data_IF_319397483746
#
_entry.id   IF_319397483746
#
_cell.length_a   1.000
_cell.length_b   1.000
_cell.length_c   1.000
_cell.angle_alpha   90.00
_cell.angle_beta   90.00
_cell.angle_gamma   90.00
#
_symmetry.space_group_name_H-M   'P 1'
#
loop_
_entity.id
_entity.type
_entity.pdbx_description
1 polymer ?
#
# COMPACT_ATOMS: atom_id res chain seq x y z
N UNK A 1 -10.92 -4.05 -7.85
CA UNK A 1 -10.25 -4.56 -8.92
C UNK A 1 -9.20 -4.93 -8.95
N UNK A 2 -8.68 -5.66 -10.11
CA UNK A 2 -7.46 -6.13 -10.21
C UNK A 2 -6.63 -5.26 -11.10
N UNK A 3 -5.89 -3.69 -11.64
CA UNK A 3 -5.03 -3.32 -12.27
C UNK A 3 -3.99 -3.50 -12.95
N UNK A 4 -3.50 -4.85 -12.73
CA UNK A 4 -2.17 -4.90 -13.28
C UNK A 4 -1.37 -5.50 -12.55
N UNK A 5 -0.01 -4.56 -12.86
CA UNK A 5 1.06 -4.91 -11.66
C UNK A 5 1.55 -3.33 -11.97
N UNK A 6 2.03 -3.02 -10.40
CA UNK A 6 2.90 -1.57 -10.25
C UNK A 6 4.05 -1.92 -8.94
N UNK A 7 4.46 -1.03 -9.44
CA UNK A 7 5.85 -1.01 -8.46
C UNK A 7 5.34 -0.30 -6.97
N UNK A 8 5.60 -1.30 -6.30
CA UNK A 8 5.45 -0.73 -4.14
C UNK A 8 7.17 -0.63 -3.94
N UNK A 9 6.89 0.35 -3.01
CA UNK A 9 8.29 0.81 -2.14
C UNK A 9 7.49 0.46 -0.28
N UNK A 10 9.04 -0.19 -0.07
CA UNK A 10 8.19 -0.53 1.31
C UNK A 10 8.86 0.56 2.76
N UNK A 11 7.66 1.02 3.49
CA UNK A 11 8.33 2.34 4.12
C UNK A 11 9.50 2.08 5.37
N UNK A 12 9.67 0.60 5.30
CA UNK A 12 10.77 -0.19 6.61
C UNK A 12 12.22 -0.47 5.83
N UNK A 13 12.17 -1.17 5.11
CA UNK A 13 13.24 -1.47 4.04
C UNK A 13 13.59 -0.66 3.38
N UNK A 14 12.82 0.35 2.43
CA UNK A 14 13.13 1.18 1.24
C UNK A 14 13.15 0.43 0.19
N UNK A 15 13.04 -0.47 -0.07
CA UNK A 15 13.24 -2.26 -1.15
C UNK A 15 11.80 -1.50 -2.29
N UNK A 16 12.32 -1.92 -3.57
CA UNK A 16 11.15 -1.32 -4.51
C UNK A 16 10.83 -2.42 -5.00
N UNK A 17 9.55 -2.93 -5.51
CA UNK A 17 9.49 -4.36 -5.77
C UNK A 17 8.12 -4.42 -6.62
N UNK A 18 7.68 -4.96 -7.60
CA UNK A 18 7.02 -5.40 -8.45
C UNK A 18 5.54 -5.87 -7.58
N UNK A 19 4.87 -5.74 -7.81
CA UNK A 19 3.56 -6.35 -7.14
C UNK A 19 2.33 -6.04 -7.59
N UNK A 20 1.10 -7.32 -8.20
CA UNK A 20 -0.07 -7.24 -8.09
C UNK A 20 -0.67 -5.55 -7.59
N UNK A 21 -1.46 -4.89 -8.23
CA UNK A 21 -1.89 -3.49 -8.00
C UNK A 21 -3.21 -4.05 -8.24
N UNK A 22 -3.91 -4.59 -6.93
CA UNK A 22 -4.90 -4.70 -6.22
C UNK A 22 -6.15 -3.19 -5.77
N UNK A 23 -6.93 -2.59 -6.46
CA UNK A 23 -7.13 -1.97 -5.81
C UNK A 23 -7.88 -1.66 -4.48
N UNK A 24 -8.00 -1.18 -3.20
CA UNK A 24 -8.40 -0.93 -2.44
C UNK A 24 -9.81 -0.33 -1.75
N UNK A 25 -10.77 -1.23 -1.54
CA UNK A 25 -12.32 -0.62 -1.58
C UNK A 25 -12.73 -0.47 -2.21
N UNK A 26 -12.68 -0.83 -3.38
CA UNK A 26 -13.04 0.05 -4.80
C UNK A 26 -12.82 2.09 -4.90
N UNK A 27 -11.60 2.50 -4.00
CA UNK A 27 -11.16 3.58 -4.20
C UNK A 27 -10.05 3.65 -5.28
N UNK A 28 -9.41 4.67 -5.57
CA UNK A 28 -8.45 4.97 -6.20
C UNK A 28 -7.02 4.01 -5.41
N UNK A 29 -7.24 4.04 -4.01
CA UNK A 29 -5.42 3.49 -3.67
C UNK A 29 -5.77 1.73 -3.66
N UNK A 30 -4.47 1.69 -3.85
CA UNK A 30 -3.88 0.08 -4.21
C UNK A 30 -3.90 -0.96 -2.58
N UNK A 31 -3.85 -2.02 -2.44
CA UNK A 31 -3.66 -3.13 -1.68
C UNK A 31 -2.41 -3.03 -1.33
N UNK A 32 -1.75 -2.71 0.11
CA UNK A 32 -0.65 -2.65 0.60
C UNK A 32 0.02 -4.32 0.72
N UNK A 33 1.05 -4.56 -0.68
CA UNK A 33 1.43 -5.94 -0.46
C UNK A 33 2.52 -6.17 0.42
N UNK A 34 3.10 -7.26 0.93
CA UNK A 34 4.10 -7.79 2.04
C UNK A 34 4.95 -7.76 0.65
N UNK A 35 6.60 -6.63 1.47
CA UNK A 35 7.26 -7.01 1.35
C UNK A 35 8.30 -7.64 1.13
N UNK A 36 8.73 -8.68 0.24
CA UNK A 36 9.36 -9.94 -0.15
C UNK A 36 11.02 -9.89 0.28
N UNK A 37 10.97 -9.08 1.07
CA UNK A 37 12.67 -8.50 2.27
C UNK A 37 12.32 -8.54 3.24
N UNK A 38 11.40 -7.40 3.77
CA UNK A 38 10.68 -7.91 5.16
C UNK A 38 9.45 -8.39 5.72
N UNK A 39 9.00 -8.53 4.44
CA UNK A 39 7.52 -9.26 4.89
C UNK A 39 6.87 -8.49 5.78
N UNK A 40 6.73 -7.23 5.49
CA UNK A 40 6.44 -5.66 6.00
C UNK A 40 5.30 -5.66 5.18
N UNK A 41 3.77 -4.78 5.95
CA UNK A 41 3.12 -4.97 4.65
C UNK A 41 2.50 -3.14 4.95
N UNK A 42 3.63 -2.18 5.36
CA UNK A 42 3.83 -1.07 5.05
C UNK A 42 4.38 -0.72 4.00
N UNK A 43 3.58 -0.52 2.69
CA UNK A 43 4.31 -0.42 1.79
C UNK A 43 3.57 0.43 0.60
N UNK A 44 4.04 1.10 0.08
CA UNK A 44 3.02 1.66 -0.55
C UNK A 44 3.43 2.40 -2.32
N UNK A 45 2.79 2.27 -2.89
CA UNK A 45 3.02 3.40 -4.61
C UNK A 45 4.43 4.47 -4.34
N UNK A 46 5.21 4.50 -5.05
CA UNK A 46 6.30 5.86 -4.96
C UNK A 46 5.93 6.96 -5.51
N UNK A 47 4.86 6.18 -6.91
CA UNK A 47 4.57 7.57 -8.22
C UNK A 47 3.24 7.25 -8.22
N UNK A 48 2.93 8.00 -7.86
CA UNK A 48 1.05 8.28 -8.17
C UNK A 48 0.70 8.71 -9.19
N UNK A 49 1.19 8.53 -10.09
CA UNK A 49 1.19 9.49 -12.14
C UNK A 49 0.48 9.03 -12.44
N UNK A 50 -0.82 8.06 -11.87
CA UNK A 50 -1.85 7.55 -13.14
C UNK A 50 -3.08 8.47 -13.10
N UNK A 51 -2.98 9.42 -11.86
CA UNK A 51 -4.43 9.68 -11.83
C UNK A 51 -4.19 11.35 -11.74
N UNK A 52 -4.20 11.92 -13.16
CA UNK A 52 -4.28 13.83 -12.97
C UNK A 52 -5.08 14.44 -12.39
N UNK A 53 -5.54 13.88 -11.05
CA UNK A 53 -6.88 14.41 -10.52
C UNK A 53 -6.27 14.73 -9.53
N UNK A 54 -5.35 14.40 -8.46
CA UNK A 54 -4.78 14.69 -6.96
C UNK A 54 -3.53 15.05 -7.36
N UNK A 55 -3.62 16.26 -6.37
CA UNK A 55 -2.20 17.32 -6.12
C UNK A 55 -1.18 16.58 -5.33
N UNK A 56 0.21 16.10 -5.94
CA UNK A 56 1.53 16.31 -4.52
C UNK A 56 1.10 16.11 -3.72
N UNK A 57 0.88 15.12 -2.75
CA UNK A 57 0.62 14.81 -1.58
C UNK A 57 1.42 13.43 -1.40
N UNK A 58 1.74 13.83 0.02
CA UNK A 58 2.50 12.48 0.21
C UNK A 58 1.87 11.59 0.48
N UNK A 59 1.83 10.38 -0.66
CA UNK A 59 1.38 8.96 -1.00
C UNK A 59 1.42 8.19 0.56
N UNK A 60 2.72 8.29 1.17
CA UNK A 60 3.12 7.70 2.34
C UNK A 60 2.32 8.06 3.80
N UNK A 61 1.58 9.18 3.68
CA UNK A 61 1.32 9.62 4.50
C UNK A 61 -0.55 9.44 4.44
N UNK A 62 -1.12 9.05 3.51
CA UNK A 62 -1.84 8.96 3.61
C UNK A 62 -2.30 6.99 3.52
N UNK A 63 -1.06 6.12 2.84
CA UNK A 63 -0.80 4.99 2.94
C UNK A 63 -0.99 4.75 4.53
N UNK A 64 -0.29 5.46 5.28
CA UNK A 64 -0.10 5.29 7.31
C UNK A 64 -1.26 4.97 7.87
N UNK A 65 -2.44 5.57 7.19
CA UNK A 65 -3.86 5.49 7.59
C UNK A 65 -4.56 4.05 7.46
N UNK A 66 -4.38 4.04 6.13
CA UNK A 66 -4.52 2.23 5.59
C UNK A 66 -4.06 1.04 6.15
N UNK A 67 -2.45 1.69 6.62
CA UNK A 67 -1.49 0.40 7.34
C UNK A 67 -2.05 0.23 8.70
N UNK A 68 -2.21 1.59 9.34
CA UNK A 68 -2.87 1.62 10.84
C UNK A 68 -4.06 1.04 11.25
N UNK A 69 -5.03 1.03 9.61
CA UNK A 69 -6.09 0.30 9.80
C UNK A 69 -6.18 -1.72 10.13
N UNK A 70 -5.10 -1.64 9.01
CA UNK A 70 -4.71 -2.95 8.55
C UNK A 70 -4.03 -3.87 9.95
N UNK A 71 -3.32 -2.91 10.84
CA UNK A 71 -2.47 -3.47 11.69
C UNK A 71 -3.34 -3.68 13.11
N UNK A 72 -4.87 -2.52 12.80
CA UNK A 72 -5.40 -2.72 14.35
C UNK A 72 -6.33 -4.12 13.59
N UNK A 73 -7.23 -4.66 12.54
CA UNK A 73 -7.70 -5.91 11.44
C UNK A 73 -6.97 -7.18 11.87
N UNK A 74 -5.50 -6.65 12.07
CA UNK A 74 -4.72 -7.93 11.93
C UNK A 74 -4.36 -8.38 13.73
N UNK A 75 -4.45 -7.54 14.58
CA UNK A 75 -4.37 -7.54 15.90
C UNK A 75 -5.58 -7.83 16.87
N UNK A 76 -6.88 -8.06 16.11
CA UNK A 76 -8.07 -8.49 16.47
C UNK A 76 -8.43 -10.04 15.73
N UNK A 77 -8.00 -10.27 14.47
CA UNK A 77 -7.57 -11.80 14.19
C UNK A 77 -7.25 -12.53 14.91
N UNK A 78 -5.76 -12.37 15.78
CA UNK A 78 -5.18 -12.67 16.46
C UNK A 78 -4.90 -13.23 17.91
N UNK A 79 -6.33 -12.43 18.48
CA UNK A 79 -6.65 -12.42 19.52
C UNK A 79 -8.33 -13.01 19.64
N UNK A 80 -8.78 -13.74 18.89
CA UNK A 80 -9.43 -14.41 18.53
C UNK A 80 -9.16 -15.87 18.05
#
# INVERSE_FOLDING_TARGET
>A
MIRGYMNFRCDNCNNTFRALDIEHGATAMSVPMPCPNCNSRHTYPPSWQILGFYPLGNNRELYKRIWERMDKEESKFDRQ
#
